data_IF_253805666726
#
_entry.id   IF_253805666726
#
_cell.length_a   1.000
_cell.length_b   1.000
_cell.length_c   1.000
_cell.angle_alpha   90.00
_cell.angle_beta   90.00
_cell.angle_gamma   90.00
#
_symmetry.space_group_name_H-M   'P 1'
#
loop_
_entity.id
_entity.type
_entity.pdbx_description
1 polymer ?
#
# COMPACT_ATOMS: atom_id res chain seq x y z
N UNK A 1 -9.01 -18.28 20.41
CA UNK A 1 -9.10 -17.27 19.40
C UNK A 1 -9.41 -15.96 19.50
N UNK A 2 -8.72 -15.30 19.47
CA UNK A 2 -8.87 -13.81 19.29
C UNK A 2 -10.32 -13.26 18.96
N UNK A 3 -11.16 -12.00 19.96
CA UNK A 3 -12.55 -11.78 19.51
C UNK A 3 -12.14 -11.06 18.25
N UNK A 4 -12.73 -11.01 16.99
CA UNK A 4 -12.90 -10.50 15.65
C UNK A 4 -13.77 -9.39 15.96
N UNK A 5 -13.32 -8.26 15.39
CA UNK A 5 -14.10 -7.18 15.57
C UNK A 5 -14.87 -7.09 13.74
N UNK A 6 -16.29 -7.06 13.40
CA UNK A 6 -16.96 -6.88 12.30
C UNK A 6 -16.82 -5.89 11.73
N UNK A 7 -16.53 -5.10 11.12
CA UNK A 7 -16.79 -3.40 10.42
C UNK A 7 -17.95 -3.64 8.93
N UNK A 8 -18.97 -3.39 9.37
CA UNK A 8 -19.47 -3.44 7.90
C UNK A 8 -19.50 -1.98 7.13
N UNK A 9 -19.37 -2.63 6.03
CA UNK A 9 -19.09 -1.43 4.76
C UNK A 9 -19.97 -1.78 3.75
N UNK A 10 -20.62 -0.59 2.83
CA UNK A 10 -21.62 -0.73 2.57
C UNK A 10 -21.37 -0.49 0.94
N UNK A 11 -20.26 0.02 0.99
CA UNK A 11 -19.60 0.43 -0.70
C UNK A 11 -18.49 -0.85 -0.79
N UNK A 12 -18.14 -1.21 -2.16
CA UNK A 12 -17.35 -2.26 -2.76
C UNK A 12 -16.80 -1.18 -4.28
N UNK A 13 -15.07 -1.48 -3.69
CA UNK A 13 -14.21 -0.70 -5.01
C UNK A 13 -14.32 -2.01 -5.89
N UNK A 14 -14.47 -2.09 -7.19
CA UNK A 14 -14.22 -2.98 -8.09
C UNK A 14 -13.04 -3.10 -8.43
N UNK A 15 -12.90 -4.04 -9.52
CA UNK A 15 -11.39 -4.09 -9.85
C UNK A 15 -11.03 -3.05 -11.29
N UNK A 16 -12.53 -2.89 -12.39
CA UNK A 16 -12.82 -1.66 -12.72
C UNK A 16 -12.90 -0.37 -13.03
N UNK A 17 -13.28 -0.04 -11.45
CA UNK A 17 -13.66 1.32 -11.38
C UNK A 17 -12.30 2.10 -11.35
N UNK A 18 -12.66 3.52 -11.65
CA UNK A 18 -11.15 4.29 -11.81
C UNK A 18 -10.95 4.51 -10.20
N UNK A 19 -9.08 4.12 -9.91
CA UNK A 19 -9.38 4.01 -8.47
C UNK A 19 -8.99 5.49 -7.73
N UNK A 20 -8.64 6.30 -8.76
CA UNK A 20 -8.88 7.60 -7.85
C UNK A 20 -10.17 8.39 -7.58
N UNK A 21 -11.24 7.90 -8.37
CA UNK A 21 -12.51 8.31 -8.34
C UNK A 21 -13.18 7.24 -7.27
N UNK A 22 -12.99 6.50 -7.45
CA UNK A 22 -13.44 4.94 -6.43
C UNK A 22 -12.93 5.88 -4.64
N UNK A 23 -11.75 5.81 -4.60
CA UNK A 23 -11.41 6.13 -3.54
C UNK A 23 -11.75 7.38 -2.73
N UNK A 24 -12.30 8.36 -3.47
CA UNK A 24 -13.17 9.66 -3.14
C UNK A 24 -13.93 9.39 -2.93
N UNK A 25 -15.19 8.47 -3.72
CA UNK A 25 -16.43 8.99 -3.41
C UNK A 25 -17.05 7.91 -3.10
N UNK A 26 -16.67 6.62 -3.10
CA UNK A 26 -16.73 5.44 -2.15
C UNK A 26 -16.34 5.32 -0.28
N UNK A 27 -17.12 6.11 0.08
CA UNK A 27 -15.75 6.38 1.58
C UNK A 27 -16.22 5.36 2.47
N UNK A 28 -17.71 4.50 1.82
CA UNK A 28 -18.24 3.30 2.97
C UNK A 28 -17.48 2.00 2.66
N UNK A 29 -16.83 2.27 1.46
CA UNK A 29 -15.79 0.62 1.04
C UNK A 29 -15.18 0.10 2.19
N UNK A 30 -14.61 -1.16 1.99
CA UNK A 30 -13.77 -1.74 3.25
C UNK A 30 -12.01 -1.09 2.81
N UNK A 31 -11.75 -0.62 1.66
CA UNK A 31 -10.39 -0.60 1.55
C UNK A 31 -10.50 0.94 2.16
N UNK A 32 -11.50 1.52 2.13
CA UNK A 32 -11.35 3.42 2.55
C UNK A 32 -11.37 3.31 3.55
N UNK A 33 -12.02 2.39 4.53
CA UNK A 33 -12.51 2.37 6.06
C UNK A 33 -11.14 1.88 6.57
N UNK A 34 -10.97 0.78 6.13
CA UNK A 34 -9.28 0.34 6.61
C UNK A 34 -7.96 1.11 6.34
N UNK A 35 -8.17 1.78 5.50
CA UNK A 35 -6.91 2.95 5.30
C UNK A 35 -7.03 4.14 6.06
N UNK A 36 -8.15 4.35 6.35
CA UNK A 36 -9.14 5.54 7.54
C UNK A 36 -8.19 5.02 8.84
N UNK A 37 -8.57 4.31 9.55
CA UNK A 37 -8.28 3.13 10.85
C UNK A 37 -6.57 3.36 10.36
N UNK A 38 -6.26 2.56 9.64
CA UNK A 38 -4.37 2.60 9.70
C UNK A 38 -3.88 4.43 10.21
N UNK A 39 -4.45 5.03 9.26
CA UNK A 39 -3.74 6.66 9.35
C UNK A 39 -4.75 7.32 10.90
N UNK A 40 -5.55 6.78 11.32
CA UNK A 40 -6.06 7.42 12.58
C UNK A 40 -4.77 6.34 13.84
N UNK A 41 -4.27 5.28 13.47
CA UNK A 41 -3.67 4.87 14.79
C UNK A 41 -4.62 3.77 15.17
N UNK A 42 -5.69 3.65 14.68
CA UNK A 42 -6.56 1.94 15.37
C UNK A 42 -6.36 0.60 14.60
N UNK A 43 -5.76 0.66 13.50
CA UNK A 43 -4.78 -0.35 13.22
C UNK A 43 -3.38 -0.62 12.84
N UNK A 44 -2.32 -1.48 13.31
CA UNK A 44 -1.09 -1.50 13.12
C UNK A 44 -0.72 -1.91 11.60
N UNK A 45 -1.82 -2.75 10.86
CA UNK A 45 -1.72 -3.21 9.75
C UNK A 45 -2.97 -3.23 8.84
N UNK A 46 -3.06 -2.98 7.48
CA UNK A 46 -4.01 -2.96 6.28
C UNK A 46 -3.11 -4.02 5.63
N UNK A 47 -4.29 -5.56 5.59
CA UNK A 47 -4.24 -6.32 4.88
C UNK A 47 -5.36 -6.26 3.39
N UNK A 48 -5.55 -6.51 2.18
CA UNK A 48 -5.81 -6.49 0.92
C UNK A 48 -5.89 -7.05 0.01
N UNK A 49 -6.82 -7.69 -0.69
CA UNK A 49 -7.09 -8.35 -1.57
C UNK A 49 -7.65 -8.23 -3.10
N UNK A 50 -8.10 -6.66 -2.69
CA UNK A 50 -8.78 -5.93 -3.60
C UNK A 50 -7.60 -5.14 -4.79
N UNK A 51 -8.51 -4.81 -5.29
CA UNK A 51 -7.59 -3.72 -6.45
C UNK A 51 -6.38 -2.84 -6.14
N UNK A 52 -4.90 -3.50 -6.63
CA UNK A 52 -3.77 -3.09 -6.11
C UNK A 52 -3.97 -1.06 -6.56
N UNK A 53 -4.74 -0.74 -7.81
CA UNK A 53 -4.66 0.59 -7.97
C UNK A 53 -5.44 1.52 -7.06
N UNK A 54 -6.17 1.37 -6.25
CA UNK A 54 -7.11 1.48 -5.54
C UNK A 54 -6.11 1.55 -4.53
N UNK A 55 -5.56 0.73 -3.94
CA UNK A 55 -4.54 0.54 -2.68
C UNK A 55 -3.87 1.61 -2.87
N UNK A 56 -3.01 1.24 -3.95
CA UNK A 56 -1.76 2.63 -4.53
C UNK A 56 -2.42 4.39 -4.17
N UNK A 57 -3.42 3.94 -4.76
CA UNK A 57 -3.79 5.27 -4.29
C UNK A 57 -4.37 5.92 -2.83
N UNK A 58 -5.23 5.04 -2.38
CA UNK A 58 -5.86 5.29 -1.23
C UNK A 58 -4.37 5.39 -0.27
N UNK A 59 -3.68 4.68 -0.65
CA UNK A 59 -2.48 4.49 0.63
C UNK A 59 -1.76 5.79 0.19
N UNK A 60 -1.59 6.56 -0.90
CA UNK A 60 -1.08 8.08 -1.28
C UNK A 60 -1.69 9.29 -0.55
N UNK A 61 -3.26 8.78 -1.00
CA UNK A 61 -4.39 10.19 -0.60
C UNK A 61 -4.73 10.13 0.66
N UNK A 62 -4.77 8.44 1.27
CA UNK A 62 -5.37 8.75 2.67
C UNK A 62 -4.24 9.00 4.10
N UNK A 63 -3.24 7.61 3.68
CA UNK A 63 -1.91 7.60 4.94
C UNK A 63 -1.21 8.53 4.35
N UNK A 64 -1.05 8.85 3.48
CA UNK A 64 -0.02 9.54 2.79
C UNK A 64 1.68 9.27 2.75
N UNK A 65 2.34 10.18 2.34
CA UNK A 65 3.93 9.42 2.27
C UNK A 65 4.73 9.88 3.19
N UNK A 66 5.77 9.37 3.99
CA UNK A 66 6.81 10.64 4.18
C UNK A 66 7.49 11.47 3.97
N UNK A 67 8.03 12.40 4.95
CA UNK A 67 8.59 13.31 3.48
C UNK A 67 9.63 13.25 2.93
N UNK A 68 9.63 13.83 2.00
CA UNK A 68 10.70 12.75 1.12
C UNK A 68 10.36 12.14 -0.01
N UNK A 69 9.53 11.18 0.11
CA UNK A 69 9.20 10.44 -0.61
C UNK A 69 7.67 10.93 -1.29
N UNK A 70 7.68 11.43 -2.97
CA UNK A 70 6.87 11.91 -3.92
C UNK A 70 5.87 10.72 -3.99
N UNK A 71 6.08 9.35 -4.39
CA UNK A 71 5.65 8.42 -4.39
C UNK A 71 5.19 7.25 -3.69
N UNK A 72 4.88 6.41 -3.29
CA UNK A 72 4.96 4.96 -2.23
C UNK A 72 5.46 3.95 -4.05
N UNK A 73 6.19 3.10 -3.47
CA UNK A 73 6.80 1.95 -4.29
C UNK A 73 5.93 0.85 -3.69
N UNK A 74 5.56 -0.08 -4.52
CA UNK A 74 5.07 -1.53 -4.46
C UNK A 74 6.61 -2.40 -4.40
N UNK A 75 6.92 -3.45 -2.91
CA UNK A 75 7.44 -3.73 -2.60
C UNK A 75 7.31 -5.06 -2.54
N UNK A 76 7.57 -6.24 -3.22
CA UNK A 76 7.61 -7.36 -3.32
C UNK A 76 8.72 -8.63 -2.98
N UNK A 77 9.07 -9.17 -1.69
CA UNK A 77 10.01 -9.84 -1.41
C UNK A 77 9.44 -10.84 -2.41
N UNK A 78 11.29 -11.27 -2.92
CA UNK A 78 11.39 -12.85 -4.05
C UNK A 78 12.34 -13.08 -3.67
N UNK A 79 12.10 -14.46 -3.90
CA UNK A 79 13.05 -15.65 -3.99
C UNK A 79 14.06 -15.43 -4.41
N UNK A 80 15.66 -15.88 -4.06
CA UNK A 80 16.74 -15.53 -4.55
C UNK A 80 17.20 -16.73 -4.19
N UNK A 81 18.31 -17.18 -5.36
CA UNK A 81 19.15 -18.60 -5.00
C UNK A 81 20.01 -18.65 -3.80
N UNK A 82 20.55 -17.67 -3.17
CA UNK A 82 21.40 -17.40 -2.15
C UNK A 82 20.28 -16.59 -0.70
N UNK A 83 19.55 -15.68 -0.83
CA UNK A 83 18.72 -14.75 0.11
C UNK A 83 17.74 -14.40 -0.88
N UNK A 84 16.28 -13.73 -0.07
CA UNK A 84 15.88 -13.08 -0.39
C UNK A 84 16.11 -11.88 -0.92
N UNK A 85 15.46 -11.23 -2.08
CA UNK A 85 15.82 -9.90 -2.50
C UNK A 85 14.28 -9.01 -2.33
N UNK A 86 14.21 -7.84 -2.33
CA UNK A 86 13.11 -7.15 -2.77
C UNK A 86 13.11 -5.95 -3.88
N UNK A 87 12.15 -6.49 -4.66
CA UNK A 87 11.79 -6.07 -6.32
C UNK A 87 10.98 -4.79 -6.05
N UNK A 88 11.70 -4.06 -6.14
CA UNK A 88 10.96 -2.27 -6.14
C UNK A 88 9.91 -1.82 -7.57
N UNK A 89 8.74 -1.76 -6.64
CA UNK A 89 7.79 -1.05 -8.19
C UNK A 89 7.76 -1.90 -9.11
N UNK A 90 7.25 -3.04 -8.79
CA UNK A 90 6.12 -4.05 -9.38
C UNK A 90 4.91 -3.87 -10.27
N UNK A 91 4.82 -3.02 -10.86
CA UNK A 91 3.77 -1.91 -11.71
C UNK A 91 3.02 -1.40 -10.99
N UNK A 92 3.45 -0.76 -9.98
CA UNK A 92 2.80 0.48 -9.66
C UNK A 92 2.34 1.51 -10.22
N UNK A 93 4.03 2.03 -10.50
CA UNK A 93 3.99 3.10 -11.66
C UNK A 93 4.34 2.47 -13.32
N UNK A 94 4.00 3.17 -14.39
CA UNK A 94 4.37 2.88 -15.63
C UNK A 94 5.46 3.44 -15.96
N UNK A 95 5.82 4.55 -15.50
CA UNK A 95 6.86 5.03 -16.19
C UNK A 95 8.02 5.66 -14.70
N UNK A 96 8.91 5.11 -14.39
CA UNK A 96 9.64 5.91 -13.28
C UNK A 96 10.87 6.65 -13.73
N UNK A 97 11.03 8.37 -13.49
CA UNK A 97 11.99 8.92 -13.51
C UNK A 97 13.12 8.72 -12.65
N UNK A 98 14.62 9.23 -12.88
CA UNK A 98 15.54 9.19 -12.06
C UNK A 98 15.72 9.07 -10.61
N UNK A 99 14.60 10.66 -10.32
CA UNK A 99 14.69 11.08 -9.06
C UNK A 99 13.43 9.61 -8.02
N UNK A 100 12.61 9.14 -9.10
CA UNK A 100 11.89 7.87 -8.26
C UNK A 100 12.68 7.11 -7.91
N UNK A 101 13.40 6.35 -8.82
CA UNK A 101 14.39 5.25 -8.72
C UNK A 101 15.47 5.50 -7.49
N UNK A 102 16.05 6.63 -7.42
CA UNK A 102 16.55 7.07 -6.34
C UNK A 102 16.08 7.01 -5.24
N UNK A 103 14.93 7.96 -4.95
CA UNK A 103 13.76 7.41 -3.32
C UNK A 103 13.43 5.94 -3.35
N UNK A 104 13.20 5.20 -4.76
CA UNK A 104 12.65 4.13 -3.96
C UNK A 104 14.42 3.04 -3.15
N UNK A 105 15.27 3.57 -3.65
CA UNK A 105 16.48 3.25 -3.03
C UNK A 105 16.68 3.13 -1.31
N UNK A 106 16.43 4.83 -1.66
CA UNK A 106 16.68 5.39 -0.18
C UNK A 106 15.28 4.44 0.82
N UNK A 107 14.18 4.10 -0.16
CA UNK A 107 13.47 3.53 0.81
C UNK A 107 13.35 2.28 1.28
N UNK A 108 14.02 1.59 0.31
CA UNK A 108 14.56 -0.13 0.36
C UNK A 108 15.56 -0.34 1.86
N UNK A 109 15.96 0.99 1.79
CA UNK A 109 17.36 1.02 3.13
C UNK A 109 17.02 1.00 4.57
N UNK A 110 15.49 1.48 4.21
CA UNK A 110 14.99 2.03 5.69
C UNK A 110 13.88 1.21 5.75
N UNK A 111 13.75 0.34 4.95
CA UNK A 111 13.06 -1.15 5.23
C UNK A 111 13.59 -2.28 5.72
N UNK A 112 15.11 -2.71 4.78
CA UNK A 112 15.91 -3.42 5.31
C UNK A 112 16.43 -3.71 6.75
N UNK A 113 16.16 -2.42 7.40
CA UNK A 113 16.08 -2.68 8.86
C UNK A 113 15.39 -3.35 9.71
N UNK A 114 14.06 -3.63 9.24
CA UNK A 114 12.88 -4.33 9.61
C UNK A 114 13.72 -5.84 9.39
N UNK A 115 13.01 -6.68 11.04
CA UNK A 115 13.20 -8.53 10.44
C UNK A 115 12.76 -8.58 9.32
N UNK A 116 13.60 -9.61 8.29
CA UNK A 116 12.76 -10.38 7.48
C UNK A 116 11.84 -11.53 8.30
N UNK A 117 10.46 -11.33 7.58
CA UNK A 117 9.16 -11.72 8.00
C UNK A 117 9.77 -13.11 8.40
N UNK A 118 9.61 -13.79 9.45
CA UNK A 118 10.11 -14.83 10.32
C UNK A 118 8.62 -15.89 10.22
#
# INVERSE_FOLDING_TARGET
>A
LAPFEILNCTETIDMHDDPVKAVRHKKDSSLVKGLTMLKNGEADAFVSAGSTGALHVGTSLIVRTVKGVKRPALATPMPGAKQNFLLLDCGANVECRPEMLAAFAVNSSAGASSPPFS
#
